data_IF_614221437925
#
_entry.id   IF_614221437925
#
_cell.length_a   1.000
_cell.length_b   1.000
_cell.length_c   1.000
_cell.angle_alpha   90.00
_cell.angle_beta   90.00
_cell.angle_gamma   90.00
#
_symmetry.space_group_name_H-M   'P 1'
#
loop_
_entity.id
_entity.type
_entity.pdbx_description
1 polymer ?
#
# COMPACT_ATOMS: atom_id res chain seq x y z
N UNK A 1 -16.98 22.78 3.50
CA UNK A 1 -15.79 22.46 2.98
C UNK A 1 -15.50 21.58 1.94
N UNK A 2 -14.91 22.12 0.64
CA UNK A 2 -14.88 21.72 -0.49
C UNK A 2 -13.96 20.51 -0.16
N UNK A 3 -13.97 19.42 -0.91
CA UNK A 3 -12.64 19.19 -1.21
C UNK A 3 -11.89 18.82 -1.93
N UNK A 4 -11.94 20.10 -2.84
CA UNK A 4 -10.53 20.81 -3.79
C UNK A 4 -9.84 21.60 -2.65
N UNK A 5 -10.33 22.70 -1.56
CA UNK A 5 -9.94 23.17 -0.69
C UNK A 5 -9.06 22.37 0.21
N UNK A 6 -9.65 21.66 0.96
CA UNK A 6 -8.80 20.46 1.53
C UNK A 6 -7.48 19.94 0.86
N UNK A 7 -7.45 19.08 -0.72
CA UNK A 7 -6.73 18.53 -1.27
C UNK A 7 -5.47 20.04 -1.54
N UNK A 8 -6.11 21.38 -1.35
CA UNK A 8 -5.19 22.39 -1.85
C UNK A 8 -4.52 22.30 -0.22
N UNK A 9 -5.05 22.50 0.81
CA UNK A 9 -4.14 22.80 2.08
C UNK A 9 -3.61 21.30 2.71
N UNK A 10 -3.92 20.16 2.11
CA UNK A 10 -2.88 19.24 2.21
C UNK A 10 -1.95 19.50 1.54
N UNK A 11 -1.82 19.56 0.16
CA UNK A 11 -0.29 19.98 -0.92
C UNK A 11 0.25 20.99 -0.32
N UNK A 12 -0.14 22.56 0.49
CA UNK A 12 0.06 23.43 1.09
C UNK A 12 1.35 22.88 2.21
N UNK A 13 0.57 22.32 2.88
CA UNK A 13 1.27 21.57 4.50
C UNK A 13 2.51 20.74 3.78
N UNK A 14 2.12 19.94 2.78
CA UNK A 14 3.68 19.20 2.29
C UNK A 14 4.64 20.44 2.01
N UNK A 15 4.52 21.72 1.27
CA UNK A 15 5.65 22.25 1.00
C UNK A 15 5.79 23.27 2.04
N UNK A 16 5.09 23.28 3.40
CA UNK A 16 5.84 24.30 5.00
C UNK A 16 6.62 23.32 5.37
N UNK A 17 8.12 23.56 5.55
CA UNK A 17 9.04 22.98 6.04
C UNK A 17 8.36 23.20 7.59
N UNK A 18 8.57 22.05 8.09
CA UNK A 18 8.20 22.25 9.51
C UNK A 18 9.93 22.41 10.27
N UNK A 19 9.68 23.66 11.29
CA UNK A 19 11.08 23.31 11.94
C UNK A 19 11.05 22.90 13.15
N UNK A 20 9.73 21.65 13.02
CA UNK A 20 9.59 20.83 14.71
C UNK A 20 10.24 19.79 13.78
N UNK A 21 11.20 18.68 15.02
CA UNK A 21 11.12 17.84 15.10
C UNK A 21 10.23 16.81 15.02
N UNK A 22 10.48 15.48 13.95
CA UNK A 22 9.19 14.38 14.46
C UNK A 22 9.25 14.04 15.88
N UNK A 23 8.24 13.92 16.20
CA UNK A 23 7.91 13.25 17.83
C UNK A 23 8.48 11.55 17.72
N UNK A 24 8.26 11.21 18.91
CA UNK A 24 8.46 9.48 18.41
C UNK A 24 7.67 8.72 18.19
N UNK A 25 6.01 8.78 18.02
CA UNK A 25 5.13 8.64 17.10
C UNK A 25 5.01 8.08 16.01
N UNK A 26 5.52 9.36 15.50
CA UNK A 26 5.41 9.77 14.19
C UNK A 26 6.91 8.66 13.33
N UNK A 27 7.90 8.94 13.85
CA UNK A 27 9.26 8.08 13.85
C UNK A 27 8.78 6.40 13.64
N UNK A 28 8.18 6.12 14.53
CA UNK A 28 7.65 4.86 14.82
C UNK A 28 7.02 4.20 13.64
N UNK A 29 5.65 4.75 13.24
CA UNK A 29 5.10 5.07 12.70
C UNK A 29 5.51 4.93 11.18
N UNK A 30 6.19 6.21 10.93
CA UNK A 30 6.73 6.58 9.63
C UNK A 30 7.93 4.73 9.02
N UNK A 31 8.76 4.74 10.32
CA UNK A 31 9.90 3.65 10.36
C UNK A 31 8.85 2.04 10.29
N UNK A 32 7.51 1.78 10.76
CA UNK A 32 7.28 0.87 10.71
C UNK A 32 6.34 0.50 9.27
N UNK A 33 5.68 1.56 8.71
CA UNK A 33 4.97 1.47 7.38
C UNK A 33 5.80 1.57 6.21
N UNK A 34 7.32 1.89 6.70
CA UNK A 34 8.37 2.18 5.29
C UNK A 34 8.95 0.38 5.46
N UNK A 35 8.94 0.02 6.92
CA UNK A 35 9.40 -1.62 7.05
C UNK A 35 8.24 -2.70 6.20
N UNK A 36 6.95 -2.35 6.80
CA UNK A 36 5.72 -3.45 5.63
C UNK A 36 6.14 -3.60 4.57
N UNK A 37 6.27 -2.03 4.15
CA UNK A 37 5.92 -1.95 2.81
C UNK A 37 7.02 -2.31 2.00
N UNK A 38 8.15 -2.22 2.32
CA UNK A 38 9.55 -2.91 1.52
C UNK A 38 8.95 -4.64 1.48
N UNK A 39 9.00 -5.33 2.77
CA UNK A 39 8.59 -6.39 2.71
C UNK A 39 7.56 -6.61 1.68
N UNK A 40 6.41 -6.17 2.07
CA UNK A 40 5.13 -6.33 0.32
C UNK A 40 5.46 -6.05 -0.95
N UNK A 41 6.13 -5.34 -1.27
CA UNK A 41 7.10 -5.03 -2.36
C UNK A 41 7.76 -5.95 -2.76
N UNK A 42 8.66 -6.56 -1.68
CA UNK A 42 9.53 -7.75 -2.22
C UNK A 42 8.40 -8.81 -2.38
N UNK A 43 7.82 -9.42 -1.75
CA UNK A 43 6.58 -10.53 -1.55
C UNK A 43 5.56 -10.31 -2.92
N UNK A 44 5.66 -9.79 -3.17
CA UNK A 44 4.84 -8.92 -4.82
C UNK A 44 5.23 -9.40 -6.09
N UNK A 45 6.77 -8.69 -5.52
CA UNK A 45 8.23 -8.93 -6.86
C UNK A 45 8.38 -10.47 -6.70
N UNK A 46 8.30 -11.77 -6.01
CA UNK A 46 8.45 -12.74 -6.18
C UNK A 46 7.41 -13.60 -6.58
N UNK A 47 6.07 -13.16 -5.93
CA UNK A 47 4.92 -13.61 -7.13
C UNK A 47 4.67 -12.63 -8.56
N UNK A 48 5.20 -11.55 -9.02
CA UNK A 48 5.13 -11.24 -10.28
C UNK A 48 5.77 -12.00 -11.17
N UNK A 49 6.42 -12.98 -10.93
CA UNK A 49 7.28 -13.71 -11.69
C UNK A 49 6.69 -15.29 -12.04
N UNK A 50 5.60 -15.40 -11.18
CA UNK A 50 4.83 -16.45 -11.26
C UNK A 50 3.25 -16.24 -11.59
N UNK A 51 2.64 -15.22 -11.89
CA UNK A 51 1.66 -14.77 -12.16
C UNK A 51 1.67 -15.50 -13.62
N UNK A 52 0.07 -15.78 -13.71
CA UNK A 52 -0.43 -16.04 -15.74
C UNK A 52 -0.94 -15.39 -16.40
N UNK A 53 -1.92 -14.31 -15.42
CA UNK A 53 -2.60 -13.76 -15.74
C UNK A 53 -2.40 -12.06 -16.20
N UNK A 54 -2.62 -12.00 -17.43
CA UNK A 54 -1.74 -10.39 -17.64
C UNK A 54 -2.69 -9.27 -16.98
N UNK A 55 -3.64 -9.62 -16.72
CA UNK A 55 -4.08 -7.94 -16.09
C UNK A 55 -4.01 -8.08 -14.72
N UNK A 56 -3.96 -8.91 -13.92
CA UNK A 56 -3.38 -9.53 -13.01
C UNK A 56 -1.60 -8.23 -12.85
N UNK A 57 -1.19 -9.22 -13.76
CA UNK A 57 0.41 -9.10 -13.62
C UNK A 57 0.76 -7.41 -14.27
N UNK A 58 -0.13 -6.86 -14.81
CA UNK A 58 0.00 -5.35 -15.03
C UNK A 58 -0.47 -4.50 -13.86
N UNK A 59 -1.15 -4.96 -12.99
CA UNK A 59 -2.21 -4.67 -11.83
C UNK A 59 -0.71 -4.54 -10.61
N UNK A 60 -0.16 -5.76 -10.96
CA UNK A 60 0.85 -5.45 -10.04
C UNK A 60 1.77 -5.06 -9.94
N UNK A 61 2.28 -4.74 -11.01
CA UNK A 61 3.75 -3.53 -11.94
C UNK A 61 3.37 -2.14 -11.61
N UNK A 62 2.31 -1.80 -11.78
CA UNK A 62 1.16 -0.51 -10.94
C UNK A 62 1.32 -0.68 -9.78
N UNK A 63 0.98 -1.25 -9.11
CA UNK A 63 1.37 -1.24 -7.54
C UNK A 63 2.90 -1.37 -7.45
N UNK A 64 3.80 -2.12 -7.59
CA UNK A 64 4.87 -1.99 -7.27
C UNK A 64 5.76 -0.65 -7.47
N UNK A 65 5.45 -0.34 -8.70
CA UNK A 65 6.21 1.20 -9.72
C UNK A 65 5.67 2.00 -9.41
N UNK A 66 4.32 2.50 -9.41
CA UNK A 66 3.72 3.61 -8.97
C UNK A 66 2.90 4.01 -8.02
N UNK A 67 3.13 2.63 -6.90
CA UNK A 67 2.48 3.52 -5.49
C UNK A 67 3.35 2.83 -4.54
N UNK A 68 4.27 1.84 -4.77
CA UNK A 68 5.14 1.33 -3.80
C UNK A 68 6.26 1.81 -3.53
N UNK A 69 6.99 1.84 -4.72
CA UNK A 69 8.17 2.35 -5.07
C UNK A 69 8.02 4.05 -4.56
N UNK A 70 7.41 4.65 -5.33
CA UNK A 70 7.28 6.43 -4.75
C UNK A 70 7.32 6.59 -2.83
N UNK A 71 6.38 5.88 -2.54
CA UNK A 71 6.08 6.11 -1.25
C UNK A 71 7.08 5.55 -0.27
N UNK A 72 7.90 4.38 -0.72
CA UNK A 72 9.13 4.16 0.14
C UNK A 72 9.73 4.92 -0.48
N UNK A 73 10.17 5.80 -1.09
CA UNK A 73 11.14 6.78 -1.74
C UNK A 73 11.03 8.11 -0.67
N UNK A 74 9.65 8.48 -0.61
CA UNK A 74 9.08 9.67 0.36
C UNK A 74 9.56 9.82 1.67
N UNK A 75 9.31 8.59 2.36
CA UNK A 75 9.79 8.05 3.81
C UNK A 75 10.81 7.95 4.15
N UNK A 76 11.69 6.82 2.98
CA UNK A 76 12.99 6.94 3.19
C UNK A 76 13.60 8.89 3.58
N UNK A 77 13.69 9.47 2.98
CA UNK A 77 13.63 10.47 2.44
C UNK A 77 13.64 11.48 3.66
N UNK A 78 12.33 11.64 4.19
CA UNK A 78 11.68 11.95 5.00
C UNK A 78 11.94 11.83 6.42
N UNK A 79 12.70 10.18 6.81
CA UNK A 79 13.56 9.72 8.13
C UNK A 79 15.01 10.05 8.00
N UNK A 80 15.61 9.78 7.12
CA UNK A 80 16.87 10.71 6.89
C UNK A 80 17.28 11.72 6.99
N UNK A 81 16.28 12.82 6.45
CA UNK A 81 16.09 14.02 7.06
C UNK A 81 16.39 14.74 8.47
N UNK A 82 16.03 14.06 9.06
CA UNK A 82 15.16 13.76 10.65
C UNK A 82 16.56 13.28 11.68
N UNK A 83 17.59 12.33 10.80
CA UNK A 83 18.73 11.83 11.36
C UNK A 83 18.12 10.31 11.65
N UNK A 84 16.70 9.44 10.94
CA UNK A 84 16.43 8.35 11.63
C UNK A 84 17.35 7.33 11.01
N UNK A 85 17.79 6.64 11.07
CA UNK A 85 18.46 5.23 11.20
C UNK A 85 17.19 4.18 10.37
N UNK A 86 17.76 4.00 9.19
CA UNK A 86 16.34 3.22 8.11
C UNK A 86 16.29 1.62 8.58
N UNK A 87 15.66 1.24 8.73
CA UNK A 87 15.56 -0.56 8.32
C UNK A 87 16.34 -1.16 7.33
N UNK A 88 16.51 -2.76 7.84
CA UNK A 88 17.35 -3.34 7.04
C UNK A 88 16.55 -3.89 6.04
N UNK A 89 16.81 -3.19 4.30
CA UNK A 89 16.24 -3.53 2.99
C UNK A 89 15.98 -5.23 3.47
N UNK A 90 15.05 -5.64 3.06
CA UNK A 90 15.08 -6.88 2.24
C UNK A 90 15.82 -7.07 0.94
N UNK A 91 16.57 -8.03 0.77
CA UNK A 91 17.63 -8.15 -0.46
C UNK A 91 16.48 -8.57 -1.63
N UNK A 92 16.55 -7.33 -2.30
CA UNK A 92 16.04 -7.60 -3.94
C UNK A 92 16.56 -8.93 -4.61
N UNK A 93 14.89 -9.06 -5.46
CA UNK A 93 15.15 -10.64 -5.51
C UNK A 93 14.88 -10.68 -7.19
N UNK A 94 15.78 -11.28 -7.82
CA UNK A 94 15.92 -11.16 -8.96
C UNK A 94 14.60 -11.80 -10.08
N UNK A 95 14.06 -10.78 -11.15
CA UNK A 95 13.08 -11.30 -11.70
C UNK A 95 13.42 -12.70 -12.60
N UNK A 96 13.55 -13.68 -11.83
CA UNK A 96 13.34 -15.14 -12.86
C UNK A 96 12.35 -15.51 -13.07
N UNK A 97 11.90 -16.14 -14.37
CA UNK A 97 10.94 -16.97 -14.25
C UNK A 97 11.25 -18.70 -13.61
N UNK A 98 11.27 -19.45 -12.78
CA UNK A 98 11.76 -20.38 -12.04
C UNK A 98 10.52 -21.51 -12.43
N UNK A 99 10.71 -22.84 -13.41
CA UNK A 99 9.30 -23.18 -13.47
C UNK A 99 8.94 -23.80 -11.80
N UNK A 100 8.56 -23.57 -10.75
CA UNK A 100 8.47 -23.99 -9.30
C UNK A 100 7.03 -25.34 -9.72
N UNK A 101 7.28 -26.31 -9.07
CA UNK A 101 6.37 -27.02 -8.96
C UNK A 101 5.52 -27.39 -8.35
N UNK A 102 4.58 -27.44 -8.64
CA UNK A 102 2.98 -27.37 -8.25
C UNK A 102 2.63 -27.49 -6.74
N UNK A 103 2.17 -26.32 -5.60
CA UNK A 103 2.08 -26.26 -4.41
C UNK A 103 3.16 -25.33 -3.89
N UNK A 104 4.52 -25.56 -4.82
CA UNK A 104 5.48 -24.41 -4.33
C UNK A 104 5.09 -22.37 -4.67
N UNK A 105 3.99 -22.42 -5.64
CA UNK A 105 3.40 -20.99 -5.85
C UNK A 105 2.32 -21.12 -5.53
N UNK A 106 1.92 -19.67 -5.48
CA UNK A 106 0.37 -19.27 -5.42
C UNK A 106 -0.55 -19.25 -6.81
N UNK A 107 -1.40 -19.40 -6.58
CA UNK A 107 -2.08 -19.44 -7.94
C UNK A 107 -2.19 -17.84 -8.05
N UNK A 108 -2.66 -17.76 -9.28
CA UNK A 108 -3.34 -16.14 -9.33
C UNK A 108 -4.24 -15.25 -8.45
N UNK A 109 -5.56 -16.62 -8.33
CA UNK A 109 -6.74 -15.65 -7.61
C UNK A 109 -5.92 -15.55 -6.08
N UNK A 110 -5.17 -16.92 -6.06
CA UNK A 110 -4.28 -16.19 -3.91
C UNK A 110 -3.29 -14.94 -4.28
N UNK A 111 -2.83 -15.11 -5.17
CA UNK A 111 -1.76 -13.73 -5.31
C UNK A 111 -2.77 -12.28 -5.03
N UNK A 112 -3.61 -12.22 -5.90
CA UNK A 112 -4.62 -11.52 -6.39
C UNK A 112 -5.24 -10.88 -4.54
N UNK A 113 -5.85 -12.22 -3.56
CA UNK A 113 -6.12 -11.83 -2.28
C UNK A 113 -5.15 -11.66 -1.55
N UNK A 114 -3.69 -12.23 -1.80
CA UNK A 114 -2.62 -11.85 -0.85
C UNK A 114 -2.74 -9.82 -1.45
N UNK A 115 -2.80 -9.54 -2.28
CA UNK A 115 -2.31 -8.22 -2.50
C UNK A 115 -3.40 -7.31 -1.67
N UNK A 116 -4.96 -7.75 -1.96
CA UNK A 116 -5.85 -7.88 -1.10
C UNK A 116 -5.43 -7.35 -0.01
N UNK A 117 -5.29 -8.11 0.86
CA UNK A 117 -4.58 -8.29 2.67
C UNK A 117 -3.85 -7.24 2.72
N UNK A 118 -2.73 -6.81 2.20
CA UNK A 118 -1.54 -6.03 2.24
C UNK A 118 -2.13 -4.62 1.98
N UNK A 119 -2.95 -4.63 1.15
CA UNK A 119 -3.21 -2.95 0.78
C UNK A 119 -4.27 -2.65 1.99
N UNK A 120 -5.76 -3.47 2.22
CA UNK A 120 -6.34 -3.25 3.62
C UNK A 120 -5.18 -2.70 5.06
N UNK A 121 -4.67 -3.89 5.20
CA UNK A 121 -3.17 -3.42 6.08
C UNK A 121 -3.25 -2.05 5.90
N UNK A 122 -2.56 -1.87 4.95
CA UNK A 122 -1.66 -0.51 4.19
C UNK A 122 -2.54 0.98 4.91
N UNK A 123 -3.79 0.39 3.95
CA UNK A 123 -4.77 1.37 4.04
C UNK A 123 -5.08 1.36 5.99
N UNK A 124 -5.38 1.03 6.61
CA UNK A 124 -5.18 0.90 8.00
C UNK A 124 -4.98 1.27 9.41
N UNK A 125 -3.13 1.12 8.49
CA UNK A 125 -2.12 1.79 9.28
C UNK A 125 -1.84 2.64 9.22
N UNK A 126 -1.94 3.25 7.58
CA UNK A 126 -1.93 4.67 7.33
C UNK A 126 -2.83 6.14 7.63
N UNK A 127 -4.06 5.10 8.12
CA UNK A 127 -5.11 5.53 9.31
C UNK A 127 -5.00 6.14 10.54
N UNK A 128 -4.37 5.07 10.85
CA UNK A 128 -4.01 5.24 12.49
C UNK A 128 -2.47 6.18 12.23
N UNK A 129 -1.73 5.97 11.63
CA UNK A 129 -0.66 6.76 11.42
C UNK A 129 -1.07 8.72 11.16
N UNK A 130 -1.97 8.84 10.48
CA UNK A 130 -2.61 10.24 10.00
C UNK A 130 -3.35 10.63 11.10
N UNK A 131 -3.59 9.76 12.01
CA UNK A 131 -4.33 10.22 13.20
C UNK A 131 -3.58 10.97 14.55
N UNK A 132 -2.57 9.86 14.59
CA UNK A 132 -1.31 10.39 14.87
C UNK A 132 -0.29 11.13 15.05
N UNK A 133 -0.47 11.91 13.39
CA UNK A 133 0.64 12.55 13.04
C UNK A 133 0.22 14.14 13.48
N UNK A 134 1.15 14.78 14.29
CA UNK A 134 1.04 16.09 14.37
C UNK A 134 1.56 17.02 13.85
N UNK A 135 3.06 16.89 12.78
CA UNK A 135 3.69 16.73 12.17
C UNK A 135 2.67 17.12 10.55
N UNK A 136 2.22 18.31 10.01
CA UNK A 136 0.98 18.29 8.82
C UNK A 136 2.26 17.91 7.32
N UNK A 137 3.16 17.49 7.31
CA UNK A 137 4.09 16.37 5.90
C UNK A 137 3.99 14.81 6.17
N UNK A 138 4.03 14.37 7.76
CA UNK A 138 3.90 13.45 7.78
C UNK A 138 2.14 12.85 7.79
N UNK A 139 1.41 13.97 8.02
CA UNK A 139 -0.53 13.69 7.95
C UNK A 139 -0.59 13.53 6.77
N UNK A 140 -0.16 14.20 5.87
CA UNK A 140 0.17 14.54 4.03
C UNK A 140 0.69 13.41 3.66
N UNK A 141 1.48 12.70 3.92
CA UNK A 141 2.54 11.15 3.42
C UNK A 141 1.10 10.46 3.68
N UNK A 142 0.61 10.41 4.95
CA UNK A 142 -0.08 9.00 4.99
C UNK A 142 -1.94 9.28 4.60
N UNK A 143 -1.62 10.61 4.59
CA UNK A 143 -3.45 10.80 3.59
C UNK A 143 -2.82 10.42 1.85
N UNK A 144 -1.51 10.91 1.21
CA UNK A 144 -1.69 10.42 -0.45
C UNK A 144 -1.31 8.90 0.02
N UNK A 145 -0.77 8.33 1.11
CA UNK A 145 -1.03 6.78 0.46
C UNK A 145 -2.25 6.10 0.96
N UNK A 146 -3.00 6.89 1.41
CA UNK A 146 -5.04 6.24 1.47
C UNK A 146 -5.53 6.20 0.59
N UNK A 147 -5.06 7.55 -0.39
CA UNK A 147 -5.81 7.53 -1.36
C UNK A 147 -5.82 7.39 -2.35
N UNK A 148 -4.17 6.88 -2.90
CA UNK A 148 -3.83 5.89 -3.87
C UNK A 148 -4.09 4.26 -3.58
N UNK A 149 -4.05 4.19 -2.69
CA UNK A 149 -3.79 2.55 -2.40
C UNK A 149 -5.30 2.44 -2.31
N UNK A 150 -6.51 2.82 -1.91
CA UNK A 150 -7.75 3.13 -2.12
C UNK A 150 -8.19 3.05 -3.05
N UNK A 151 -7.68 3.94 -3.95
CA UNK A 151 -7.88 3.85 -5.78
C UNK A 151 -7.83 2.68 -6.20
N UNK A 152 -6.16 1.97 -5.89
CA UNK A 152 -5.71 1.02 -6.76
C UNK A 152 -6.89 -0.45 -6.21
N UNK A 153 -7.01 -0.23 -4.80
CA UNK A 153 -8.01 -1.29 -4.20
C UNK A 153 -9.14 -1.57 -4.98
N UNK A 154 -10.31 -0.44 -5.42
CA UNK A 154 -10.87 -0.64 -6.33
C UNK A 154 -10.97 -1.03 -7.15
N UNK A 155 -10.14 -0.80 -8.39
CA UNK A 155 -9.35 -1.36 -9.32
C UNK A 155 -9.14 -2.60 -9.51
N UNK A 156 -8.42 -3.27 -8.24
CA UNK A 156 -7.84 -4.66 -8.05
C UNK A 156 -9.36 -5.19 -7.87
N UNK A 157 -10.41 -5.17 -7.15
CA UNK A 157 -11.32 -5.69 -6.57
C UNK A 157 -12.41 -5.70 -7.53
N UNK A 158 -12.60 -4.72 -8.51
CA UNK A 158 -13.46 -5.25 -9.96
C UNK A 158 -12.44 -6.34 -10.78
N UNK A 159 -11.38 -6.39 -11.22
CA UNK A 159 -10.89 -6.94 -11.82
C UNK A 159 -11.08 -8.65 -10.98
N UNK A 160 -10.94 -8.36 -9.70
CA UNK A 160 -11.16 -9.90 -9.22
C UNK A 160 -12.39 -10.44 -8.91
N UNK A 161 -13.84 -8.91 -9.21
CA UNK A 161 -14.84 -9.65 -9.20
C UNK A 161 -15.20 -10.49 -11.04
N UNK A 162 -14.87 -9.70 -12.03
CA UNK A 162 -14.92 -10.39 -13.65
C UNK A 162 -14.25 -11.97 -13.46
N UNK A 163 -13.19 -11.91 -12.53
CA UNK A 163 -12.39 -13.42 -12.60
C UNK A 163 -12.92 -14.26 -11.78
N UNK A 164 -14.11 -13.78 -10.75
CA UNK A 164 -14.74 -14.73 -10.00
C UNK A 164 -13.72 -15.01 -8.79
N UNK A 165 -12.55 -14.47 -8.66
CA UNK A 165 -11.57 -14.45 -7.68
C UNK A 165 -11.99 -13.80 -6.13
N UNK A 166 -13.21 -13.25 -6.32
CA UNK A 166 -13.40 -11.85 -5.30
C UNK A 166 -14.35 -12.79 -4.30
N UNK A 167 -14.05 -13.08 -2.59
CA UNK A 167 -14.82 -13.70 -1.92
C UNK A 167 -15.47 -12.47 -1.61
N UNK A 168 -17.15 -12.69 -1.84
CA UNK A 168 -18.63 -11.94 -1.34
C UNK A 168 -18.98 -12.50 -0.04
N UNK A 169 -19.48 -12.10 0.91
CA UNK A 169 -19.79 -12.34 1.92
C UNK A 169 -21.10 -12.49 1.38
N UNK A 170 -22.40 -13.53 1.88
CA UNK A 170 -23.91 -14.03 1.26
C UNK A 170 -24.69 -12.34 1.68
N UNK A 171 -25.24 -11.96 0.78
CA UNK A 171 -26.33 -11.09 1.00
C UNK A 171 -27.19 -11.09 2.63
N UNK A 172 -27.03 -10.16 3.39
CA UNK A 172 -28.29 -10.21 4.48
C UNK A 172 -30.05 -10.14 4.00
N UNK A 173 -30.33 -11.23 4.41
CA UNK A 173 -31.07 -11.83 3.95
C UNK A 173 -32.64 -11.77 5.27
N UNK A 174 -33.65 -10.44 5.35
CA UNK A 174 -34.52 -10.05 6.52
C UNK A 174 -35.35 -11.49 6.60
N UNK A 175 -35.82 -12.24 7.25
CA UNK A 175 -36.27 -13.04 7.33
C UNK A 175 -37.77 -12.29 7.09
N UNK A 176 -38.78 -12.60 6.18
CA UNK A 176 -39.89 -12.66 5.59
C UNK A 176 -39.90 -11.58 4.55
N UNK A 177 -38.49 -10.83 3.88
CA UNK A 177 -38.73 -10.41 2.42
C UNK A 177 -39.10 -10.98 1.28
N UNK A 178 -40.02 -11.11 0.66
CA UNK A 178 -40.13 -12.03 -0.61
C UNK A 178 -39.26 -11.25 -1.62
#
# INVERSE_FOLDING_TARGET
MNILEIATDILKSYKESNDTALHVGEVMNLWTFLTATENFTNGEEVNLNKVKDEELREKMIDLIENLHKPIIKDIKKLLLNEGVELPRNPVEKPQIQLDAPPGAKLTDEEVANFVVFNIVWAIKFCARGLTESVRPDVGALFTKAIVEKAAFSLTLKQLMADKGWLNVPPPYKVEGSK
#
